data_IF_100596867915
#
_entry.id   IF_100596867915
#
_cell.length_a   1.000
_cell.length_b   1.000
_cell.length_c   1.000
_cell.angle_alpha   90.00
_cell.angle_beta   90.00
_cell.angle_gamma   90.00
#
_symmetry.space_group_name_H-M   'P 1'
#
loop_
_entity.id
_entity.type
_entity.pdbx_description
1 polymer ?
#
# COMPACT_ATOMS: atom_id res chain seq x y z
N UNK A 1 -14.29 -13.77 5.54
CA UNK A 1 -14.17 -12.28 4.43
C UNK A 1 -13.13 -11.60 4.77
N UNK A 2 -12.57 -11.10 3.60
CA UNK A 2 -11.10 -10.19 3.59
C UNK A 2 -11.36 -9.46 3.13
N UNK A 3 -11.05 -8.31 3.77
CA UNK A 3 -11.05 -6.44 2.94
C UNK A 3 -9.75 -6.17 2.63
N UNK A 4 -9.83 -5.77 1.50
CA UNK A 4 -8.12 -5.55 0.60
C UNK A 4 -8.36 -4.11 0.66
N UNK A 5 -7.34 -3.11 1.23
CA UNK A 5 -7.30 -1.37 0.49
C UNK A 5 -5.85 -1.25 0.42
N UNK A 6 -5.67 -0.92 -0.91
CA UNK A 6 -4.76 -0.69 -1.92
C UNK A 6 -4.46 0.63 -1.90
N UNK A 7 -3.48 1.19 -1.54
CA UNK A 7 -2.71 2.94 -1.74
C UNK A 7 -1.82 2.22 -3.35
N UNK A 8 -2.19 2.18 -4.50
CA UNK A 8 -1.70 2.11 -5.44
C UNK A 8 -0.38 3.16 -5.67
N UNK A 9 1.00 2.48 -5.79
CA UNK A 9 2.09 3.14 -6.14
C UNK A 9 2.82 2.57 -7.50
N UNK A 10 3.74 2.69 -8.17
CA UNK A 10 4.33 2.06 -9.66
C UNK A 10 5.47 1.50 -8.49
N UNK A 11 6.14 2.31 -7.63
CA UNK A 11 6.93 2.10 -6.67
C UNK A 11 7.11 1.56 -5.38
N UNK A 12 6.17 1.82 -4.46
CA UNK A 12 5.94 1.40 -3.33
C UNK A 12 4.70 1.47 -2.73
N UNK A 13 3.32 0.51 -3.41
CA UNK A 13 2.58 0.20 -3.25
C UNK A 13 2.22 -0.19 -1.91
N UNK A 14 1.21 0.59 -0.92
CA UNK A 14 0.64 -0.35 0.37
C UNK A 14 -0.40 -0.89 0.29
N UNK A 15 -0.22 -1.73 0.99
CA UNK A 15 -1.93 -2.83 0.72
C UNK A 15 -2.39 -3.10 2.70
N UNK A 16 -3.13 -2.91 2.82
CA UNK A 16 -3.37 -3.38 4.06
C UNK A 16 -4.93 -4.40 3.89
N UNK A 17 -4.99 -5.86 4.77
CA UNK A 17 -5.44 -6.67 4.50
C UNK A 17 -6.76 -7.10 5.98
N UNK A 18 -7.33 -6.66 5.79
CA UNK A 18 -8.54 -7.01 7.47
C UNK A 18 -9.50 -8.38 7.03
N UNK A 19 -9.17 -9.27 8.06
CA UNK A 19 -9.87 -10.19 7.72
C UNK A 19 -10.86 -10.31 9.07
N UNK A 20 -11.83 -10.74 8.76
CA UNK A 20 -13.24 -10.18 9.79
C UNK A 20 -13.67 -11.57 10.55
N UNK A 21 -12.80 -13.05 10.05
CA UNK A 21 -13.02 -14.14 11.13
C UNK A 21 -11.99 -14.15 12.10
N UNK A 22 -10.62 -14.00 11.65
CA UNK A 22 -9.69 -13.76 12.16
C UNK A 22 -9.86 -12.25 13.69
N UNK A 23 -10.26 -11.41 13.14
CA UNK A 23 -10.28 -9.91 13.29
C UNK A 23 -9.15 -9.21 13.88
N UNK A 24 -8.32 -9.58 12.92
CA UNK A 24 -6.77 -9.07 11.74
C UNK A 24 -6.51 -8.26 11.23
N UNK A 25 -5.71 -7.69 11.17
CA UNK A 25 -4.97 -6.74 10.32
C UNK A 25 -3.79 -7.19 9.65
N UNK A 26 -3.52 -6.93 8.59
CA UNK A 26 -1.97 -7.20 8.23
C UNK A 26 -1.54 -6.27 7.07
N UNK A 27 -0.41 -5.79 7.17
CA UNK A 27 0.21 -4.84 5.82
C UNK A 27 1.21 -5.15 5.56
N UNK A 28 0.85 -4.57 4.24
CA UNK A 28 2.39 -5.06 3.12
C UNK A 28 2.45 -3.47 2.43
N UNK A 29 4.00 -3.42 2.85
CA UNK A 29 4.88 -2.45 2.30
C UNK A 29 5.94 -2.50 1.28
N UNK A 30 6.17 -1.64 0.44
CA UNK A 30 7.12 -1.62 -0.80
C UNK A 30 8.28 -1.11 -0.40
N UNK A 31 9.17 -1.48 -0.07
CA UNK A 31 10.35 -0.44 0.43
C UNK A 31 11.77 -1.06 -0.73
N UNK A 32 12.60 -0.03 -0.80
CA UNK A 32 13.89 0.24 -1.45
C UNK A 32 14.91 -0.54 -0.67
N UNK A 33 15.67 -1.41 -1.03
CA UNK A 33 16.96 -2.26 -0.02
C UNK A 33 18.28 -0.94 0.03
N UNK A 34 18.64 -0.68 1.13
CA UNK A 34 19.76 0.36 1.41
C UNK A 34 19.15 1.50 1.50
N UNK A 35 18.39 1.57 0.80
CA UNK A 35 17.89 3.68 1.36
C UNK A 35 17.22 3.90 2.42
N UNK A 36 17.87 5.20 2.87
CA UNK A 36 17.09 5.72 3.47
C UNK A 36 18.43 6.09 5.15
N UNK A 37 18.22 6.75 5.57
CA UNK A 37 18.71 7.07 6.87
C UNK A 37 19.43 5.64 7.77
N UNK A 38 20.32 5.69 8.62
CA UNK A 38 20.25 4.72 9.60
C UNK A 38 19.33 4.38 10.81
N UNK A 39 18.45 5.84 10.80
CA UNK A 39 17.27 5.27 11.70
C UNK A 39 16.19 4.82 10.86
N UNK A 40 16.22 4.64 9.31
CA UNK A 40 15.31 4.52 8.56
C UNK A 40 15.67 2.91 8.50
N UNK A 41 16.73 2.59 8.59
CA UNK A 41 16.92 1.11 8.11
C UNK A 41 16.95 0.13 9.70
N UNK A 42 17.31 0.86 10.63
CA UNK A 42 16.67 0.35 11.56
C UNK A 42 14.66 0.03 12.16
N UNK A 43 14.52 0.91 11.74
CA UNK A 43 13.11 0.76 11.67
C UNK A 43 12.26 0.06 10.70
N UNK A 44 13.13 -0.30 9.62
CA UNK A 44 12.54 -1.31 9.06
C UNK A 44 12.88 -2.46 9.20
N UNK A 45 14.08 -2.86 9.75
CA UNK A 45 14.45 -4.35 10.76
C UNK A 45 13.40 -4.21 11.75
N UNK A 46 13.03 -3.55 12.37
CA UNK A 46 12.12 -3.28 13.69
C UNK A 46 10.98 -3.85 13.25
N UNK A 47 10.49 -3.32 12.18
CA UNK A 47 8.94 -3.30 11.37
C UNK A 47 9.06 -4.84 10.68
N UNK A 48 10.54 -5.16 10.25
CA UNK A 48 10.21 -6.78 9.08
C UNK A 48 9.94 -7.88 10.89
N UNK A 49 10.33 -7.51 11.93
CA UNK A 49 9.85 -8.50 13.08
C UNK A 49 8.71 -8.61 13.66
N UNK A 50 7.48 -7.92 12.95
CA UNK A 50 6.39 -7.92 13.32
C UNK A 50 5.64 -9.12 12.30
N UNK A 51 4.57 -9.69 13.34
CA UNK A 51 3.88 -10.49 12.66
C UNK A 51 2.75 -10.30 11.83
N UNK A 52 2.71 -8.95 11.76
CA UNK A 52 1.25 -8.46 11.13
C UNK A 52 1.74 -7.68 9.78
N UNK A 53 2.78 -7.31 9.58
CA UNK A 53 3.92 -6.47 8.79
C UNK A 53 4.39 -7.43 7.51
N UNK A 54 4.15 -7.60 6.33
CA UNK A 54 5.14 -7.90 5.66
C UNK A 54 5.76 -6.70 4.54
N UNK A 55 7.33 -6.91 4.58
CA UNK A 55 8.11 -5.80 3.90
C UNK A 55 8.47 -6.77 2.57
N UNK A 56 8.34 -5.85 1.28
CA UNK A 56 8.38 -6.13 0.31
C UNK A 56 9.82 -5.65 -0.28
N UNK A 57 10.57 -6.49 -0.47
CA UNK A 57 11.88 -5.64 -0.91
C UNK A 57 11.78 -5.30 -2.77
N UNK A 58 11.85 -4.02 -3.29
CA UNK A 58 11.60 -3.86 -4.35
C UNK A 58 13.00 -4.04 -5.24
N UNK A 59 12.37 -4.80 -6.73
CA UNK A 59 13.43 -5.24 -7.54
C UNK A 59 13.32 -3.90 -8.06
N UNK A 60 15.53 -3.71 -8.57
CA UNK A 60 15.50 -2.58 -9.75
C UNK A 60 15.12 -3.38 -11.19
N UNK A 61 14.13 -2.44 -11.93
CA UNK A 61 13.67 -2.41 -13.01
C UNK A 61 14.16 -2.08 -14.36
N UNK A 62 14.96 -2.32 -14.98
CA UNK A 62 15.78 -1.47 -16.27
C UNK A 62 14.55 -1.27 -17.56
N UNK A 63 14.00 -0.35 -17.35
CA UNK A 63 13.21 0.39 -17.91
C UNK A 63 13.35 1.10 -18.97
N UNK A 64 14.54 1.42 -19.33
CA UNK A 64 15.31 2.38 -20.34
C UNK A 64 16.22 1.40 -21.57
N UNK A 65 15.69 1.75 -22.68
CA UNK A 65 16.22 0.46 -23.78
C UNK A 65 17.05 1.42 -25.07
N UNK A 66 16.30 2.84 -25.02
CA UNK A 66 16.72 3.60 -25.74
C UNK A 66 15.93 3.17 -27.62
N UNK A 67 14.60 2.70 -26.88
CA UNK A 67 13.54 2.44 -28.06
C UNK A 67 12.44 2.53 -27.36
N UNK A 68 11.61 2.86 -27.94
CA UNK A 68 9.84 4.00 -27.60
C UNK A 68 9.64 2.30 -27.12
N UNK A 69 9.31 1.05 -28.04
CA UNK A 69 8.46 0.24 -28.42
C UNK A 69 9.30 -0.88 -26.91
N UNK A 70 10.52 -1.17 -26.95
CA UNK A 70 10.93 -2.07 -25.83
C UNK A 70 10.65 -0.70 -24.13
N UNK A 71 10.40 0.25 -24.07
CA UNK A 71 10.50 0.79 -22.88
C UNK A 71 8.98 0.69 -22.64
N UNK A 72 7.94 0.71 -23.63
CA UNK A 72 6.82 0.50 -22.80
C UNK A 72 6.30 -0.94 -22.74
N UNK A 73 6.86 -2.11 -23.47
CA UNK A 73 6.90 -3.65 -23.35
C UNK A 73 7.40 -3.24 -21.37
N UNK A 74 8.74 -3.28 -21.49
CA UNK A 74 9.08 -3.22 -20.17
C UNK A 74 7.99 -2.57 -18.97
N UNK A 75 7.54 -1.45 -19.24
CA UNK A 75 6.87 -0.86 -18.24
C UNK A 75 5.52 -1.90 -17.57
N UNK A 76 4.80 -2.43 -19.27
CA UNK A 76 3.84 -3.10 -18.85
C UNK A 76 4.23 -4.80 -18.27
N UNK A 77 5.50 -5.09 -18.07
CA UNK A 77 5.90 -6.41 -17.56
C UNK A 77 6.37 -5.95 -16.42
N UNK A 78 6.61 -5.16 -15.72
CA UNK A 78 7.05 -4.79 -14.43
C UNK A 78 5.05 -4.32 -13.86
N UNK A 79 4.52 -3.95 -14.67
CA UNK A 79 2.99 -3.61 -13.85
C UNK A 79 2.12 -5.14 -13.53
N UNK A 80 2.71 -5.76 -14.46
CA UNK A 80 2.09 -7.46 -14.44
C UNK A 80 2.99 -8.32 -13.26
N UNK A 81 3.94 -8.15 -13.09
CA UNK A 81 5.01 -8.92 -12.20
C UNK A 81 4.51 -8.01 -10.68
N UNK A 82 4.45 -6.96 -11.06
CA UNK A 82 4.58 -6.14 -9.07
C UNK A 82 2.59 -6.70 -8.76
N UNK A 83 1.87 -6.53 -10.06
CA UNK A 83 0.35 -7.37 -9.41
C UNK A 83 0.67 -9.15 -9.47
N UNK A 84 1.32 -9.52 -9.70
CA UNK A 84 1.39 -10.62 -9.52
C UNK A 84 2.04 -11.72 -8.36
N UNK A 85 3.25 -10.45 -8.39
CA UNK A 85 3.56 -9.97 -6.95
C UNK A 85 2.37 -9.77 -5.19
N UNK A 86 1.63 -9.19 -5.30
CA UNK A 86 0.64 -8.48 -4.47
C UNK A 86 -0.45 -9.54 -4.26
N UNK A 87 -0.75 -10.57 -5.28
CA UNK A 87 -1.52 -11.19 -5.53
C UNK A 87 -1.31 -12.70 -4.80
N UNK A 88 0.01 -13.23 -5.03
CA UNK A 88 0.70 -13.79 -4.10
C UNK A 88 0.70 -13.94 -3.18
N UNK A 89 1.47 -12.55 -2.71
CA UNK A 89 1.72 -12.46 -0.90
C UNK A 89 -0.12 -11.96 -0.37
N UNK A 90 -0.89 -11.78 -1.15
CA UNK A 90 -2.50 -11.55 -0.57
C UNK A 90 -3.06 -13.25 -0.06
N UNK A 91 -2.43 -14.40 -0.81
CA UNK A 91 -3.10 -15.60 -1.12
C UNK A 91 -1.88 -15.97 -0.22
N UNK A 92 -0.84 -16.00 0.12
CA UNK A 92 -0.15 -16.31 1.39
C UNK A 92 -0.45 -15.89 3.04
N UNK A 93 -0.82 -14.84 2.31
CA UNK A 93 -2.03 -14.14 4.02
C UNK A 93 -2.90 -15.04 4.28
N UNK A 94 -3.73 -14.64 3.58
CA UNK A 94 -5.23 -15.18 3.89
C UNK A 94 -5.57 -16.93 3.49
N UNK A 95 -4.50 -17.57 3.04
CA UNK A 95 -4.81 -18.88 2.68
C UNK A 95 -6.05 -19.00 1.81
N UNK A 96 -6.88 -18.24 1.22
CA UNK A 96 -8.23 -18.23 0.43
C UNK A 96 -8.17 -17.65 -0.70
N UNK A 97 -8.85 -18.15 -1.53
CA UNK A 97 -9.22 -17.46 -2.74
C UNK A 97 -10.75 -16.37 -2.60
N UNK A 98 -11.21 -16.83 -2.21
CA UNK A 98 -12.27 -16.72 -1.79
C UNK A 98 -13.58 -15.49 -0.58
N UNK A 99 -13.75 -14.63 -1.25
CA UNK A 99 -14.79 -13.95 -0.27
C UNK A 99 -13.53 -12.39 -0.12
N UNK A 100 -13.37 -12.02 -1.04
CA UNK A 100 -12.57 -10.40 -1.06
C UNK A 100 -13.93 -9.41 -1.10
N UNK A 101 -13.64 -8.11 -0.79
CA UNK A 101 -13.74 -6.86 -1.19
C UNK A 101 -12.79 -6.14 -1.24
N UNK A 102 -11.84 -5.31 -2.41
CA UNK A 102 -11.60 -4.69 -2.64
C UNK A 102 -11.71 -3.23 -2.81
N UNK A 103 -10.77 -2.29 -1.86
CA UNK A 103 -11.02 -0.82 -1.95
C UNK A 103 -9.28 -0.39 -3.01
N UNK A 104 -9.48 0.43 -3.69
CA UNK A 104 -8.63 1.15 -4.34
C UNK A 104 -8.75 2.48 -3.75
N UNK A 105 -7.14 3.63 -3.00
CA UNK A 105 -7.77 5.06 -3.23
C UNK A 105 -7.57 5.70 -4.83
N UNK A 106 -8.47 6.29 -5.29
CA UNK A 106 -8.59 7.07 -6.16
C UNK A 106 -7.53 8.02 -6.33
N UNK A 107 -7.00 7.83 -7.82
CA UNK A 107 -6.47 8.97 -8.49
C UNK A 107 -6.32 10.49 -8.13
N UNK A 108 -5.87 11.37 -7.45
CA UNK A 108 -6.43 12.86 -7.07
C UNK A 108 -5.73 13.36 -8.25
N UNK A 109 -6.90 14.01 -9.61
CA UNK A 109 -6.42 14.55 -10.30
C UNK A 109 -5.61 15.90 -10.51
N UNK A 110 -5.62 16.67 -8.73
CA UNK A 110 -4.74 17.95 -8.68
C UNK A 110 -3.55 17.67 -8.08
N UNK A 111 -3.09 16.70 -8.27
CA UNK A 111 -1.17 16.38 -8.22
C UNK A 111 -0.36 17.09 -9.30
N UNK A 112 0.58 17.88 -8.46
CA UNK A 112 1.53 18.71 -9.41
C UNK A 112 2.12 17.38 -9.67
N UNK A 113 2.13 15.75 -10.17
CA UNK A 113 2.59 14.92 -10.77
C UNK A 113 2.58 15.12 -12.27
N UNK A 114 3.53 14.99 -12.96
CA UNK A 114 3.76 15.14 -14.83
C UNK A 114 1.98 13.92 -14.95
N UNK A 115 1.65 14.57 -16.29
CA UNK A 115 0.68 14.02 -16.86
C UNK A 115 1.38 12.75 -17.06
N UNK A 116 2.42 12.08 -17.82
CA UNK A 116 3.13 10.57 -17.83
C UNK A 116 2.95 9.53 -16.64
N UNK A 117 2.86 9.85 -15.45
CA UNK A 117 3.50 9.48 -14.20
C UNK A 117 1.70 8.73 -13.31
N UNK A 118 0.97 10.09 -13.88
CA UNK A 118 -0.76 9.70 -13.81
C UNK A 118 -1.46 8.47 -14.96
N UNK A 119 -0.66 8.54 -15.84
CA UNK A 119 -0.83 7.48 -16.82
C UNK A 119 -0.38 6.49 -16.67
N UNK A 120 1.14 6.17 -16.25
CA UNK A 120 1.39 4.75 -15.85
C UNK A 120 0.79 4.43 -14.85
N UNK A 121 0.73 4.89 -13.80
CA UNK A 121 -0.12 4.51 -12.46
C UNK A 121 -1.22 4.28 -12.64
N UNK A 122 -2.01 5.03 -13.46
CA UNK A 122 -3.87 4.12 -13.81
C UNK A 122 -3.71 3.24 -14.22
N UNK A 123 -2.64 2.81 -15.79
CA UNK A 123 -2.41 1.69 -16.14
C UNK A 123 -1.79 0.28 -15.67
N UNK A 124 -1.33 0.78 -14.58
CA UNK A 124 -0.76 -0.14 -13.51
C UNK A 124 -1.70 -0.70 -12.40
N UNK A 125 -2.57 0.32 -12.13
CA UNK A 125 -3.76 -0.16 -10.90
C UNK A 125 -4.78 -0.64 -12.17
N UNK A 126 -5.02 -0.46 -13.12
CA UNK A 126 -5.73 -1.13 -14.28
C UNK A 126 -5.55 -2.38 -14.01
N UNK A 127 -4.25 -2.95 -14.46
CA UNK A 127 -3.49 -4.39 -14.52
C UNK A 127 -3.77 -5.30 -13.50
N UNK A 128 -3.51 -4.29 -12.15
CA UNK A 128 -3.95 -5.18 -11.00
C UNK A 128 -5.15 -5.23 -10.62
N UNK A 129 -6.43 -4.49 -10.82
CA UNK A 129 -7.48 -4.69 -10.84
C UNK A 129 -8.21 -5.80 -11.54
N UNK A 130 -7.47 -5.72 -12.62
CA UNK A 130 -7.87 -6.76 -13.44
C UNK A 130 -7.06 -8.21 -13.40
N UNK A 131 -6.23 -8.40 -12.82
CA UNK A 131 -5.83 -9.60 -12.41
C UNK A 131 -6.16 -10.19 -10.78
N UNK A 132 -6.74 -9.39 -9.65
CA UNK A 132 -6.90 -9.30 -9.10
C UNK A 132 -8.84 -10.02 -9.00
N UNK A 133 -9.54 -9.45 -10.31
CA UNK A 133 -10.88 -10.27 -10.48
C UNK A 133 -10.33 -11.15 -10.83
N UNK A 134 -9.71 -11.43 -11.89
CA UNK A 134 -9.25 -12.90 -12.40
C UNK A 134 -8.53 -13.94 -11.22
N UNK A 135 -7.96 -13.61 -10.36
CA UNK A 135 -7.36 -14.85 -10.25
C UNK A 135 -7.83 -15.06 -8.39
N UNK A 136 -8.88 -14.07 -7.72
CA UNK A 136 -9.52 -13.77 -6.28
C UNK A 136 -11.09 -13.81 -7.00
N UNK A 137 -12.11 -14.49 -5.37
CA UNK A 137 -13.11 -14.59 -6.02
C UNK A 137 -13.55 -12.87 -5.34
N UNK A 138 -13.46 -12.39 -6.02
CA UNK A 138 -14.08 -11.11 -5.71
C UNK A 138 -15.33 -10.45 -5.50
N UNK A 139 -16.07 -10.36 -4.47
CA UNK A 139 -17.33 -9.88 -4.48
C UNK A 139 -17.27 -8.26 -4.96
N UNK A 140 -17.20 -7.75 -4.69
CA UNK A 140 -16.70 -5.99 -5.13
C UNK A 140 -15.55 -5.55 -5.14
N UNK A 141 -15.45 -4.87 -6.07
CA UNK A 141 -14.39 -3.39 -5.89
C UNK A 141 -14.76 -2.01 -5.81
N UNK A 142 -14.04 -1.42 -4.83
CA UNK A 142 -14.42 0.07 -4.36
C UNK A 142 -13.30 1.06 -4.99
N UNK A 143 -13.48 1.99 -4.95
CA UNK A 143 -12.56 2.95 -5.94
C UNK A 143 -13.24 4.68 -4.72
N UNK A 144 -12.40 4.55 -3.85
CA UNK A 144 -12.39 5.82 -2.50
C UNK A 144 -11.30 6.76 -3.23
N UNK A 145 -12.15 8.41 -3.18
CA UNK A 145 -11.55 9.16 -3.67
C UNK A 145 -10.47 9.69 -2.27
N UNK A 146 -8.89 9.96 -2.35
CA UNK A 146 -8.46 10.48 -1.42
C UNK A 146 -8.95 11.71 -0.37
N UNK A 147 -9.87 12.74 -0.86
CA UNK A 147 -10.69 13.68 0.21
C UNK A 147 -11.28 12.65 1.08
N UNK A 148 -11.96 11.48 0.47
CA UNK A 148 -13.24 10.76 1.30
C UNK A 148 -12.06 10.12 2.89
N UNK A 149 -11.38 9.47 2.16
CA UNK A 149 -10.23 8.63 3.03
C UNK A 149 -9.63 9.57 4.49
N UNK A 150 -9.18 10.67 3.92
CA UNK A 150 -9.06 12.11 4.90
C UNK A 150 -10.24 12.73 5.54
N UNK A 151 -11.31 12.71 5.23
CA UNK A 151 -11.88 13.14 6.02
C UNK A 151 -12.64 12.19 6.99
N UNK A 152 -12.50 10.66 7.15
CA UNK A 152 -12.61 9.85 7.77
C UNK A 152 -11.53 10.09 8.96
N UNK A 153 -10.59 10.44 8.70
CA UNK A 153 -9.31 10.36 9.65
C UNK A 153 -9.07 11.98 10.33
N UNK A 154 -10.52 13.00 9.82
CA UNK A 154 -10.32 14.57 10.51
C UNK A 154 -11.32 15.11 9.17
N UNK A 155 -10.03 15.59 8.48
CA UNK A 155 -10.48 17.17 7.64
C UNK A 155 -9.41 16.30 6.09
N UNK A 156 -10.62 17.09 5.13
CA UNK A 156 -10.28 16.26 3.63
C UNK A 156 -9.43 16.67 2.76
N UNK A 157 -8.73 17.73 3.82
CA UNK A 157 -7.47 18.59 3.01
C UNK A 157 -6.06 18.21 3.94
N UNK A 158 -6.03 17.02 4.76
CA UNK A 158 -5.16 16.80 5.77
C UNK A 158 -3.62 16.77 4.74
N UNK A 159 -2.73 17.26 5.01
CA UNK A 159 -1.22 16.56 4.37
C UNK A 159 -1.11 14.99 5.34
N UNK A 160 0.10 14.52 4.84
CA UNK A 160 0.48 13.03 4.81
C UNK A 160 0.85 13.07 6.49
N UNK A 161 1.62 14.28 7.08
CA UNK A 161 2.13 14.02 8.29
C UNK A 161 1.00 14.39 9.32
N UNK A 162 -0.01 15.09 9.04
CA UNK A 162 -1.36 15.32 9.89
C UNK A 162 -2.30 14.24 9.66
N UNK A 163 -2.36 13.52 8.45
CA UNK A 163 -2.85 11.90 8.57
C UNK A 163 -2.09 11.01 9.82
N UNK A 164 -1.30 11.01 9.57
CA UNK A 164 -0.09 10.00 10.39
C UNK A 164 -0.62 10.47 12.19
N UNK A 165 -0.63 11.96 12.26
CA UNK A 165 -0.85 12.17 13.73
C UNK A 165 -2.56 11.89 14.12
N UNK A 166 -3.18 12.35 13.31
CA UNK A 166 -4.76 11.50 13.62
C UNK A 166 -4.71 9.80 13.40
N UNK A 167 -3.70 9.35 13.18
CA UNK A 167 -3.58 8.25 12.55
C UNK A 167 -3.79 7.87 14.56
N UNK A 168 -2.15 8.07 14.98
CA UNK A 168 -1.71 7.62 16.20
C UNK A 168 -2.68 8.26 17.20
N UNK A 169 -3.36 9.08 17.09
CA UNK A 169 -4.48 9.53 18.08
C UNK A 169 -5.79 8.40 18.24
N UNK A 170 -6.12 8.46 16.71
CA UNK A 170 -7.39 7.34 16.87
C UNK A 170 -7.21 6.03 16.86
N UNK A 171 -6.37 5.63 16.64
CA UNK A 171 -5.76 4.13 17.07
C UNK A 171 -5.79 3.54 18.31
N UNK A 172 -5.98 3.99 19.38
CA UNK A 172 -6.25 3.80 20.56
C UNK A 172 -7.92 3.38 20.90
N UNK A 173 -8.75 4.32 19.98
CA UNK A 173 -10.03 3.98 20.29
C UNK A 173 -10.94 3.01 19.35
N UNK A 174 -9.87 2.64 18.69
CA UNK A 174 -10.18 1.17 17.72
C UNK A 174 -9.87 0.37 18.59
N UNK A 175 -10.17 -0.92 19.26
CA UNK A 175 -10.03 -2.05 19.87
C UNK A 175 -9.79 -3.28 19.30
N UNK A 176 -9.60 -3.21 17.59
CA UNK A 176 -8.88 -4.56 16.44
C UNK A 176 -7.56 -3.57 16.50
N UNK A 177 -7.44 -2.34 16.07
CA UNK A 177 -6.63 -1.78 15.87
C UNK A 177 -5.16 -1.62 17.03
N UNK A 178 -5.85 -1.62 17.96
CA UNK A 178 -4.88 -1.49 19.38
C UNK A 178 -4.47 -2.76 19.58
N UNK A 179 -4.99 -4.09 19.15
CA UNK A 179 -3.97 -5.19 19.28
C UNK A 179 -3.07 -5.92 18.14
N UNK A 180 -3.05 -4.54 17.18
CA UNK A 180 -1.99 -4.79 16.00
C UNK A 180 -0.42 -4.08 16.49
N UNK A 181 0.58 -5.42 16.17
CA UNK A 181 1.59 -5.11 16.77
C UNK A 181 2.73 -3.82 16.03
N UNK A 182 2.47 -3.71 14.93
CA UNK A 182 2.42 -2.56 14.34
C UNK A 182 1.99 -1.16 14.95
N UNK A 183 0.67 -0.87 15.10
CA UNK A 183 -0.30 0.33 15.38
C UNK A 183 0.84 0.49 16.89
N UNK A 184 0.98 -0.69 17.80
CA UNK A 184 1.95 -0.76 19.29
C UNK A 184 3.11 0.26 19.43
N UNK A 185 3.37 0.05 17.65
CA UNK A 185 5.22 0.69 17.58
C UNK A 185 4.72 1.46 17.45
N UNK A 186 4.09 2.57 16.36
CA UNK A 186 3.32 3.45 15.57
C UNK A 186 3.31 4.54 16.43
N UNK A 187 2.54 3.61 17.63
CA UNK A 187 1.42 4.71 18.21
C UNK A 187 2.43 5.62 19.23
N UNK A 188 3.65 4.99 19.88
CA UNK A 188 4.85 6.01 20.24
C UNK A 188 6.09 6.73 19.61
N UNK A 189 5.78 6.52 18.16
CA UNK A 189 6.82 7.05 17.30
C UNK A 189 7.29 8.65 17.59
N UNK A 190 7.86 9.49 18.07
CA UNK A 190 8.33 10.52 17.41
C UNK A 190 8.65 10.39 15.65
N UNK A 191 7.86 11.26 15.16
CA UNK A 191 8.06 11.51 13.58
C UNK A 191 8.56 13.10 13.80
N UNK A 192 9.49 13.44 12.78
CA UNK A 192 10.00 14.73 12.44
C UNK A 192 9.22 15.22 11.48
N UNK A 193 9.85 16.34 10.61
CA UNK A 193 9.11 16.62 9.81
C UNK A 193 8.72 16.10 8.17
N UNK A 194 9.29 14.66 8.51
CA UNK A 194 8.39 13.79 7.12
C UNK A 194 8.35 12.28 8.12
N UNK A 195 7.45 11.90 7.82
CA UNK A 195 6.85 10.50 8.11
C UNK A 195 8.28 9.51 7.38
N UNK A 196 9.03 8.64 8.30
CA UNK A 196 9.86 8.24 8.27
C UNK A 196 9.21 6.63 6.97
N UNK A 197 9.89 5.83 6.07
CA UNK A 197 9.82 5.24 5.19
C UNK A 197 10.56 3.77 6.01
N UNK A 198 9.12 2.94 6.05
CA UNK A 198 8.59 2.36 4.96
C UNK A 198 7.06 2.84 5.59
N UNK A 199 7.14 3.96 6.49
CA UNK A 199 5.45 4.23 7.15
C UNK A 199 4.83 5.26 5.87
N UNK A 200 5.30 5.75 5.09
CA UNK A 200 5.08 6.52 4.33
C UNK A 200 3.96 6.26 3.27
#
# INVERSE_FOLDING_TARGET
MNYVSVDFSLNSPGICIFNTESNTHHYISYVKPGLGTKKEQKLQEDISLLDDVTLVYQQDWKTTFGDYSKNELAKVRRYMATADAIINIILDITKTKDDYIIAFEGTSYGSKMGTNNIIDMAAGAAILKEQMISQLHVKDILTVAPTTIKKFAGKGNMNKLQLFEAYQQNVNDDPILARSPLHSMIKNLEIGKKIPKPLD
#
